data_IF_691033746791
#
_entry.id   IF_691033746791
#
_cell.length_a   1.000
_cell.length_b   1.000
_cell.length_c   1.000
_cell.angle_alpha   90.00
_cell.angle_beta   90.00
_cell.angle_gamma   90.00
#
_symmetry.space_group_name_H-M   'P 1'
#
loop_
_entity.id
_entity.type
_entity.pdbx_description
1 polymer ?
#
# COMPACT_ATOMS: atom_id res chain seq x y z
N UNK A 1 32.68 -22.02 14.83
CA UNK A 1 31.80 -22.89 14.45
C UNK A 1 30.86 -22.06 14.29
N UNK A 2 30.06 -21.65 13.15
CA UNK A 2 28.92 -20.71 13.28
C UNK A 2 28.06 -21.19 12.67
N UNK A 3 26.75 -21.38 13.36
CA UNK A 3 25.47 -21.81 13.38
C UNK A 3 24.93 -21.39 11.73
N UNK A 4 24.63 -21.65 10.89
CA UNK A 4 24.08 -21.29 9.83
C UNK A 4 22.26 -21.56 9.98
N UNK A 5 22.14 -20.12 9.59
CA UNK A 5 20.15 -20.06 10.84
C UNK A 5 19.56 -20.29 9.41
N UNK A 6 19.04 -21.32 9.59
CA UNK A 6 18.43 -22.56 8.35
C UNK A 6 16.59 -21.38 8.21
N UNK A 7 17.07 -20.61 7.22
CA UNK A 7 16.49 -19.25 6.46
C UNK A 7 15.20 -19.93 5.93
N UNK A 8 13.90 -20.31 6.66
CA UNK A 8 12.53 -20.67 6.12
C UNK A 8 12.39 -20.08 4.80
N UNK A 9 12.17 -20.78 4.00
CA UNK A 9 11.70 -19.72 2.37
C UNK A 9 10.52 -19.70 2.23
N UNK A 10 9.53 -20.69 3.24
CA UNK A 10 8.20 -20.52 2.90
C UNK A 10 7.21 -19.53 4.31
N UNK A 11 8.23 -18.82 4.93
CA UNK A 11 7.17 -18.15 5.87
C UNK A 11 7.45 -16.62 5.37
N UNK A 12 5.58 -16.23 5.69
CA UNK A 12 5.40 -14.52 5.00
C UNK A 12 6.75 -13.61 5.74
N UNK A 13 7.58 -13.08 4.69
CA UNK A 13 7.89 -12.13 5.39
C UNK A 13 6.98 -10.87 5.97
N UNK A 14 6.47 -10.49 5.21
CA UNK A 14 5.07 -9.67 5.52
C UNK A 14 3.87 -10.19 5.00
N UNK A 15 3.20 -9.39 6.32
CA UNK A 15 2.03 -10.19 5.78
C UNK A 15 0.73 -8.65 6.10
N UNK A 16 -0.20 -8.35 5.40
CA UNK A 16 -0.72 -7.18 5.60
C UNK A 16 -2.34 -8.11 4.79
N UNK A 17 -3.09 -7.26 6.20
CA UNK A 17 -4.31 -7.49 6.21
C UNK A 17 -5.49 -6.46 6.23
N UNK A 18 -6.10 -6.94 5.65
CA UNK A 18 -7.55 -5.26 5.02
C UNK A 18 -6.49 -4.07 4.79
N UNK A 19 -5.64 -4.05 3.76
CA UNK A 19 -5.07 -2.73 3.79
C UNK A 19 -5.71 -1.72 3.08
N UNK A 20 -6.15 -0.37 3.16
CA UNK A 20 -7.17 0.52 2.75
C UNK A 20 -6.07 1.46 1.96
N UNK A 21 -5.92 1.67 1.33
CA UNK A 21 -5.24 3.19 0.50
C UNK A 21 -6.32 4.20 -0.21
N UNK A 22 -6.26 5.64 0.28
CA UNK A 22 -6.89 7.12 -0.64
C UNK A 22 -5.83 7.85 -0.45
N UNK A 23 -5.84 8.81 -1.53
CA UNK A 23 -5.50 9.78 -2.14
C UNK A 23 -6.02 10.86 -2.61
N UNK A 24 -5.53 11.69 -2.01
CA UNK A 24 -6.63 13.43 -2.20
C UNK A 24 -5.46 13.51 -3.95
N UNK A 25 -6.66 13.31 -4.61
CA UNK A 25 -6.72 13.73 -6.27
C UNK A 25 -7.24 15.56 -6.70
N UNK A 26 -7.48 15.80 -5.54
CA UNK A 26 -8.18 17.38 -5.43
C UNK A 26 -7.10 18.13 -6.35
N UNK A 27 -7.81 18.92 -7.33
CA UNK A 27 -6.63 20.04 -7.77
C UNK A 27 -6.71 20.93 -6.82
N UNK A 28 -5.86 22.02 -7.27
CA UNK A 28 -5.00 22.65 -6.48
C UNK A 28 -5.98 23.80 -6.02
N UNK A 29 -5.59 24.43 -4.55
CA UNK A 29 -6.48 24.91 -4.10
C UNK A 29 -6.97 26.14 -4.52
N UNK A 30 -5.93 27.00 -5.05
CA UNK A 30 -6.80 28.41 -6.02
C UNK A 30 -7.73 27.99 -6.85
N UNK A 31 -7.49 27.25 -7.96
CA UNK A 31 -8.72 26.40 -8.84
C UNK A 31 -9.99 25.99 -8.05
N UNK A 32 -9.82 25.08 -6.86
CA UNK A 32 -10.88 24.83 -6.37
C UNK A 32 -11.66 25.94 -5.87
N UNK A 33 -11.48 26.97 -5.59
CA UNK A 33 -11.70 28.27 -4.46
C UNK A 33 -12.33 28.94 -6.10
N UNK A 34 -11.78 28.90 -7.04
CA UNK A 34 -12.63 29.84 -8.11
C UNK A 34 -13.55 29.73 -8.58
N UNK A 35 -13.30 27.81 -8.75
CA UNK A 35 -14.32 27.45 -9.78
C UNK A 35 -15.47 26.62 -8.75
N UNK A 36 -15.56 26.53 -7.53
CA UNK A 36 -16.26 26.31 -5.86
C UNK A 36 -15.97 24.93 -6.44
N UNK A 37 -15.03 23.92 -6.33
CA UNK A 37 -15.01 22.50 -6.71
C UNK A 37 -15.13 22.18 -5.19
N UNK A 38 -14.83 21.11 -4.41
CA UNK A 38 -14.74 20.35 -3.74
C UNK A 38 -13.67 19.30 -3.44
N UNK A 39 -13.22 18.83 -2.39
CA UNK A 39 -12.11 18.15 -2.92
C UNK A 39 -12.50 16.60 -3.20
N UNK A 40 -11.63 16.03 -3.94
CA UNK A 40 -11.89 14.53 -4.59
C UNK A 40 -10.55 13.80 -3.75
N UNK A 41 -11.45 12.62 -3.62
CA UNK A 41 -10.69 11.39 -3.04
C UNK A 41 -10.55 10.28 -3.85
N UNK A 42 -9.45 9.51 -4.15
CA UNK A 42 -9.48 8.41 -5.13
C UNK A 42 -9.22 7.22 -4.03
N UNK A 43 -9.90 5.97 -3.99
CA UNK A 43 -9.60 4.82 -3.17
C UNK A 43 -8.45 3.99 -4.02
N UNK A 44 -7.19 3.82 -3.82
CA UNK A 44 -6.65 3.20 -4.53
C UNK A 44 -6.35 1.45 -4.08
N UNK A 45 -6.63 0.88 -2.85
CA UNK A 45 -7.09 -0.10 -2.50
C UNK A 45 -8.18 -0.19 -1.23
N UNK A 46 -8.96 -0.90 -1.62
CA UNK A 46 -9.93 -0.85 -0.26
C UNK A 46 -10.02 -2.70 0.10
N UNK A 47 -9.70 -3.25 1.30
CA UNK A 47 -9.46 -4.10 2.00
C UNK A 47 -8.90 -5.20 1.57
N UNK A 48 -7.66 -5.29 0.74
CA UNK A 48 -6.77 -6.02 0.31
C UNK A 48 -6.03 -6.82 1.27
N UNK A 49 -6.01 -8.24 1.15
CA UNK A 49 -4.88 -8.76 2.27
C UNK A 49 -3.93 -9.80 1.35
N UNK A 50 -2.75 -9.55 1.84
CA UNK A 50 -1.49 -10.81 0.45
C UNK A 50 -0.67 -10.59 1.86
N UNK A 51 0.66 -11.56 1.64
CA UNK A 51 1.43 -12.34 2.01
C UNK A 51 2.77 -11.85 1.09
N UNK A 52 3.78 -11.30 1.49
CA UNK A 52 4.86 -11.52 0.47
C UNK A 52 5.92 -12.26 1.34
N UNK A 53 6.15 -13.76 1.41
CA UNK A 53 7.40 -14.47 1.42
C UNK A 53 9.03 -13.52 1.17
N UNK A 54 9.79 -14.39 1.66
CA UNK A 54 11.11 -13.48 1.72
C UNK A 54 12.08 -13.76 0.54
N UNK A 55 11.80 -13.04 -0.51
CA UNK A 55 13.08 -13.01 -1.58
C UNK A 55 12.06 -12.87 -2.75
N UNK A 56 10.44 -12.51 -2.40
CA UNK A 56 9.78 -12.06 -3.26
C UNK A 56 9.57 -10.54 -3.29
N UNK A 57 8.80 -10.25 -4.42
CA UNK A 57 8.49 -8.65 -4.45
C UNK A 57 7.03 -8.35 -5.00
N UNK A 58 6.14 -7.59 -4.59
CA UNK A 58 4.86 -7.22 -4.79
C UNK A 58 4.47 -6.01 -5.57
N UNK A 59 4.08 -5.85 -6.46
CA UNK A 59 3.89 -4.51 -7.31
C UNK A 59 1.90 -3.83 -6.81
N UNK A 60 1.65 -2.86 -6.99
CA UNK A 60 0.65 -2.76 -7.19
C UNK A 60 0.58 -1.20 -8.82
#
# INVERSE_FOLDING_TARGET
MAEAVQRKHGEALVAVTDLAKTFDVSPPLLNRILQGEKRVYLKAVDGVSFEIPRGKTFSL
#
